data_IF_217519887105
#
_entry.id   IF_217519887105
#
_cell.length_a   1.000
_cell.length_b   1.000
_cell.length_c   1.000
_cell.angle_alpha   90.00
_cell.angle_beta   90.00
_cell.angle_gamma   90.00
#
_symmetry.space_group_name_H-M   'P 1'
#
loop_
_entity.id
_entity.type
_entity.pdbx_description
1 polymer ?
#
# COMPACT_ATOMS: atom_id res chain seq x y z
N UNK A 1 7.26 15.00 1.68
CA UNK A 1 6.03 14.52 1.89
C UNK A 1 5.87 13.58 0.67
N UNK A 2 5.93 14.19 -0.66
CA UNK A 2 5.96 12.59 -2.13
C UNK A 2 7.05 11.67 -1.44
N UNK A 3 8.54 11.93 -1.58
CA UNK A 3 9.27 10.94 -1.02
C UNK A 3 9.13 10.07 -0.34
N UNK A 4 8.27 10.37 0.74
CA UNK A 4 8.35 9.40 2.26
C UNK A 4 7.12 9.10 1.73
N UNK A 5 5.80 9.20 1.14
CA UNK A 5 4.66 8.68 0.74
C UNK A 5 5.41 7.17 -0.67
N UNK A 6 6.51 7.83 -0.89
CA UNK A 6 6.57 6.39 -2.45
C UNK A 6 7.44 5.28 -1.21
N UNK A 7 7.93 5.80 -0.52
CA UNK A 7 8.63 5.08 0.44
C UNK A 7 8.04 4.24 1.41
N UNK A 8 6.97 4.68 2.22
CA UNK A 8 5.93 3.90 2.33
C UNK A 8 5.57 3.11 1.56
N UNK A 9 5.06 3.43 0.21
CA UNK A 9 4.48 2.67 -0.60
C UNK A 9 5.55 1.50 -1.18
N UNK A 10 6.51 1.20 -0.74
CA UNK A 10 7.63 -0.11 -0.90
C UNK A 10 8.49 0.44 -2.42
N UNK A 11 8.47 1.53 -2.50
CA UNK A 11 9.72 2.06 -3.77
C UNK A 11 11.40 2.19 -3.01
N UNK A 12 12.21 1.73 -3.67
CA UNK A 12 13.66 1.69 -3.35
C UNK A 12 13.28 3.36 -2.61
N UNK A 13 14.56 3.29 -1.50
CA UNK A 13 14.83 4.61 -0.90
C UNK A 13 15.88 5.01 -2.11
N UNK A 14 16.88 4.44 -2.61
CA UNK A 14 18.02 4.78 -3.20
C UNK A 14 17.12 5.89 -4.48
N UNK A 15 15.92 5.07 -5.75
CA UNK A 15 15.62 6.07 -6.50
C UNK A 15 14.68 6.84 -6.24
N UNK A 16 13.94 7.15 -4.61
CA UNK A 16 13.42 8.08 -4.24
C UNK A 16 14.53 9.23 -4.09
N UNK A 17 15.65 9.18 -3.71
CA UNK A 17 16.45 10.09 -3.38
C UNK A 17 17.19 10.29 -4.38
N UNK A 18 17.63 9.58 -5.37
CA UNK A 18 18.25 9.99 -6.50
C UNK A 18 17.37 10.98 -7.43
N UNK A 19 15.69 10.97 -7.50
CA UNK A 19 14.77 11.92 -8.16
C UNK A 19 14.49 12.72 -7.73
N UNK A 20 14.78 13.13 -5.69
CA UNK A 20 14.81 14.13 -5.12
C UNK A 20 15.60 15.46 -5.49
N UNK A 21 17.17 14.68 -5.73
CA UNK A 21 18.48 15.52 -6.02
C UNK A 21 17.91 15.90 -7.29
N UNK A 22 17.73 15.35 -8.70
CA UNK A 22 17.48 16.29 -9.85
C UNK A 22 16.19 17.11 -9.95
N UNK A 23 15.30 16.63 -9.63
CA UNK A 23 14.09 17.70 -8.70
C UNK A 23 14.32 19.03 -8.09
N UNK A 24 15.19 18.70 -7.29
CA UNK A 24 16.10 20.36 -6.51
C UNK A 24 16.93 21.27 -7.90
N UNK A 25 17.43 20.36 -8.47
CA UNK A 25 17.94 21.10 -9.73
C UNK A 25 17.32 21.40 -10.91
N UNK A 26 16.07 20.81 -10.86
CA UNK A 26 15.24 21.59 -12.26
C UNK A 26 14.35 22.49 -11.31
N UNK A 27 13.97 22.82 -9.95
CA UNK A 27 13.27 24.21 -9.53
C UNK A 27 13.89 25.52 -9.67
N UNK A 28 15.33 25.46 -9.92
CA UNK A 28 16.10 26.67 -9.90
C UNK A 28 15.86 27.04 -11.81
N UNK A 29 15.31 26.48 -12.45
CA UNK A 29 15.05 27.06 -13.54
C UNK A 29 13.66 27.27 -14.02
N UNK A 30 13.15 27.61 -13.32
CA UNK A 30 11.00 27.72 -13.44
C UNK A 30 11.26 29.02 -13.34
N UNK A 31 10.56 30.09 -14.46
CA UNK A 31 10.62 31.07 -14.70
C UNK A 31 8.70 31.47 -14.69
N UNK A 32 8.15 30.55 -14.81
CA UNK A 32 6.28 31.12 -14.02
C UNK A 32 6.05 30.42 -13.42
N UNK A 33 4.96 30.33 -13.39
CA UNK A 33 4.20 29.64 -12.60
C UNK A 33 3.15 28.51 -13.26
N UNK A 34 3.45 28.66 -14.70
CA UNK A 34 2.49 27.78 -15.42
C UNK A 34 3.67 26.33 -15.78
N UNK A 35 4.71 26.80 -16.00
CA UNK A 35 6.14 25.97 -15.72
C UNK A 35 5.89 25.38 -14.30
N UNK A 36 5.74 26.02 -12.95
CA UNK A 36 5.57 25.63 -11.53
C UNK A 36 4.96 24.74 -11.89
N UNK A 37 3.35 24.40 -12.35
CA UNK A 37 2.20 23.63 -12.41
C UNK A 37 2.37 22.31 -13.39
N UNK A 38 3.46 22.97 -14.29
CA UNK A 38 3.91 22.05 -15.18
C UNK A 38 4.62 20.66 -14.62
N UNK A 39 5.40 21.56 -13.88
CA UNK A 39 6.70 20.41 -13.42
C UNK A 39 6.07 19.58 -12.34
N UNK A 40 4.96 20.17 -11.16
CA UNK A 40 4.14 19.59 -10.41
C UNK A 40 3.46 18.13 -10.92
N UNK A 41 2.86 19.04 -11.96
CA UNK A 41 2.60 17.92 -12.26
C UNK A 41 2.74 16.47 -13.18
N UNK A 42 3.83 16.71 -13.62
CA UNK A 42 4.70 15.24 -14.08
C UNK A 42 5.72 15.29 -12.93
N UNK A 43 6.24 15.92 -12.08
CA UNK A 43 6.70 14.76 -10.24
C UNK A 43 5.51 14.10 -9.89
N UNK A 44 4.56 14.65 -9.45
CA UNK A 44 3.06 13.51 -9.03
C UNK A 44 2.88 13.05 -9.85
N UNK A 45 2.92 12.50 -11.07
CA UNK A 45 2.73 11.49 -12.46
C UNK A 45 3.56 10.77 -12.07
N UNK A 46 4.92 10.82 -11.58
CA UNK A 46 6.37 9.90 -11.87
C UNK A 46 6.23 9.07 -10.53
N UNK A 47 5.92 10.12 -9.64
CA UNK A 47 5.95 9.27 -7.91
C UNK A 47 4.78 8.54 -7.95
N UNK A 48 3.45 8.38 -8.40
CA UNK A 48 2.20 8.04 -8.99
C UNK A 48 2.58 6.85 -9.18
N UNK A 49 3.85 6.96 -10.51
CA UNK A 49 4.04 5.38 -11.53
C UNK A 49 5.05 4.48 -10.14
N UNK A 50 5.96 5.58 -9.81
CA UNK A 50 7.01 4.31 -8.84
C UNK A 50 6.17 4.05 -7.67
N UNK A 51 5.43 4.62 -7.02
CA UNK A 51 4.32 3.78 -6.07
C UNK A 51 3.75 2.83 -6.68
N UNK A 52 3.30 2.75 -7.63
CA UNK A 52 2.70 2.09 -7.99
C UNK A 52 2.88 1.23 -9.21
N UNK A 53 4.02 0.89 -9.18
CA UNK A 53 4.67 0.02 -10.70
C UNK A 53 4.10 0.28 -11.80
N UNK A 54 3.24 1.49 -12.17
CA UNK A 54 2.34 1.71 -13.40
C UNK A 54 2.81 2.00 -14.53
N UNK A 55 4.10 2.02 -14.81
CA UNK A 55 4.84 2.12 -16.26
C UNK A 55 4.45 1.20 -17.29
N UNK A 56 4.43 -0.18 -16.69
CA UNK A 56 4.10 -0.98 -17.75
C UNK A 56 2.79 -1.51 -17.96
N UNK A 57 1.52 -1.38 -17.22
CA UNK A 57 0.31 -1.40 -16.56
C UNK A 57 -0.91 -1.17 -17.62
N UNK A 58 -0.78 -2.02 -18.51
CA UNK A 58 -1.66 -1.75 -19.87
C UNK A 58 -3.73 -1.24 -19.34
N UNK A 59 -4.02 -1.62 -18.34
CA UNK A 59 -4.82 -0.92 -18.22
C UNK A 59 -4.76 0.09 -16.40
N UNK A 60 -3.78 0.99 -16.47
CA UNK A 60 -3.33 1.67 -15.72
C UNK A 60 -4.30 2.56 -15.07
N UNK A 61 -5.19 3.49 -15.91
CA UNK A 61 -6.77 4.18 -14.94
C UNK A 61 -7.12 3.15 -14.45
N UNK A 62 -7.63 1.97 -14.79
CA UNK A 62 -8.69 1.31 -14.14
C UNK A 62 -7.69 0.59 -12.96
N UNK A 63 -6.85 0.55 -12.83
CA UNK A 63 -6.14 0.22 -11.47
C UNK A 63 -5.48 1.01 -10.31
N UNK A 64 -5.47 2.19 -11.18
CA UNK A 64 -5.09 3.62 -9.87
C UNK A 64 -7.02 3.51 -9.59
N UNK A 65 -7.97 3.95 -10.14
CA UNK A 65 -8.72 4.26 -9.75
C UNK A 65 -9.73 3.29 -8.40
N UNK A 66 -8.97 1.88 -8.93
CA UNK A 66 -9.43 0.41 -8.10
C UNK A 66 -8.16 0.54 -6.73
N UNK A 67 -7.13 1.13 -6.47
CA UNK A 67 -6.31 0.87 -5.63
C UNK A 67 -6.61 2.59 -4.41
N UNK A 68 -7.19 3.27 -5.56
CA UNK A 68 -7.43 4.64 -4.94
C UNK A 68 -8.60 4.43 -4.43
N UNK A 69 -10.01 3.50 -4.70
CA UNK A 69 -11.02 3.30 -3.76
C UNK A 69 -11.31 2.19 -2.71
N UNK A 70 -9.50 1.48 -2.93
CA UNK A 70 -9.49 0.38 -1.56
C UNK A 70 -8.87 1.43 -0.71
N UNK A 71 -7.66 2.06 -1.02
CA UNK A 71 -7.13 3.22 -0.17
C UNK A 71 -8.06 3.98 0.87
N UNK A 72 -9.16 4.29 0.25
CA UNK A 72 -10.57 5.42 0.81
C UNK A 72 -11.40 4.47 1.84
N UNK A 73 -11.48 3.56 0.98
CA UNK A 73 -12.44 2.44 2.02
C UNK A 73 -12.25 0.86 2.55
N UNK A 74 -10.71 0.94 2.74
CA UNK A 74 -10.06 -0.34 3.29
C UNK A 74 -10.74 -0.68 4.75
N UNK A 75 -11.20 0.50 5.28
CA UNK A 75 -11.52 0.04 7.29
C UNK A 75 -12.90 -0.35 7.20
N UNK A 76 -13.69 0.08 5.76
CA UNK A 76 -14.89 -0.84 5.78
C UNK A 76 -14.83 -2.13 5.23
N UNK A 77 -16.71 -2.41 4.77
CA UNK A 77 -16.41 -3.65 3.57
C UNK A 77 -16.01 -3.25 2.37
N UNK A 78 -15.17 -3.58 1.77
CA UNK A 78 -15.08 -3.26 0.43
C UNK A 78 -14.75 -5.39 0.08
N UNK A 79 -15.73 -4.48 -1.15
CA UNK A 79 -15.71 -6.05 -1.93
C UNK A 79 -15.24 -6.08 -3.38
N UNK A 80 -14.69 -7.43 -4.28
CA UNK A 80 -14.20 -7.14 -5.22
C UNK A 80 -15.76 -6.84 -6.35
N UNK A 81 -16.67 -6.85 -6.10
CA UNK A 81 -17.79 -6.79 -7.03
C UNK A 81 -18.11 -4.65 -6.59
N UNK A 82 -17.94 -4.70 -5.12
CA UNK A 82 -18.04 -2.96 -5.37
C UNK A 82 -16.80 -2.41 -6.15
N UNK A 83 -15.57 -2.78 -5.83
CA UNK A 83 -14.37 -2.41 -6.59
C UNK A 83 -14.74 -2.40 -8.39
N UNK A 84 -15.07 -3.56 -8.88
CA UNK A 84 -15.18 -3.61 -9.99
C UNK A 84 -16.63 -2.97 -10.49
N UNK A 85 -17.63 -2.16 -10.28
CA UNK A 85 -18.59 -1.57 -10.35
C UNK A 85 -18.40 0.01 -10.42
N UNK A 86 -17.36 0.38 -9.65
CA UNK A 86 -16.87 1.68 -9.03
C UNK A 86 -15.82 2.11 -10.61
N UNK A 87 -15.14 0.99 -10.69
CA UNK A 87 -14.16 1.32 -12.26
C UNK A 87 -15.06 1.01 -13.27
N UNK A 88 -15.95 0.41 -13.37
CA UNK A 88 -17.30 0.08 -14.17
C UNK A 88 -16.68 -0.96 -15.17
N UNK A 89 -16.31 -2.55 -14.66
CA UNK A 89 -15.91 -3.35 -15.11
C UNK A 89 -16.93 -4.12 -14.45
N UNK A 90 -17.07 -5.32 -15.22
CA UNK A 90 -17.67 -6.96 -14.66
C UNK A 90 -16.97 -7.07 -13.57
N UNK A 91 -17.33 -7.98 -12.42
CA UNK A 91 -16.42 -8.49 -11.61
C UNK A 91 -15.31 -9.19 -11.59
N UNK A 92 -15.76 -10.52 -12.80
CA UNK A 92 -15.15 -11.30 -13.10
C UNK A 92 -13.65 -10.77 -14.46
N UNK A 93 -14.07 -9.53 -15.39
CA UNK A 93 -12.89 -9.14 -15.61
C UNK A 93 -12.15 -8.60 -14.96
N UNK A 94 -12.84 -7.47 -14.03
CA UNK A 94 -11.98 -6.60 -13.20
C UNK A 94 -11.12 -7.62 -12.39
N UNK A 95 -11.58 -8.98 -11.58
CA UNK A 95 -10.52 -9.76 -11.26
C UNK A 95 -9.41 -9.98 -12.02
N UNK A 96 -9.67 -10.51 -13.38
CA UNK A 96 -8.71 -11.24 -14.07
C UNK A 96 -7.38 -10.12 -14.65
N UNK A 97 -8.20 -8.74 -14.96
CA UNK A 97 -7.16 -7.31 -15.04
C UNK A 97 -6.20 -7.45 -13.89
N UNK A 98 -6.79 -7.17 -12.68
CA UNK A 98 -6.33 -6.86 -11.61
C UNK A 98 -5.02 -8.10 -10.98
N UNK A 99 -5.33 -8.99 -11.38
CA UNK A 99 -4.51 -10.30 -11.02
C UNK A 99 -3.54 -10.23 -12.34
N UNK A 100 -3.57 -9.56 -13.23
CA UNK A 100 -2.57 -10.19 -14.38
C UNK A 100 -1.42 -8.24 -14.08
N UNK A 101 -2.26 -6.78 -13.97
CA UNK A 101 -1.59 -6.31 -13.69
C UNK A 101 -0.62 -5.87 -12.57
N UNK A 102 -1.35 -6.32 -10.83
CA UNK A 102 -1.01 -6.02 -10.23
C UNK A 102 -0.02 -7.36 -9.63
N UNK A 103 -0.23 -8.41 -10.27
CA UNK A 103 0.83 -9.57 -9.77
C UNK A 103 -0.14 -10.58 -8.82
N UNK A 104 -0.93 -9.64 -8.14
CA UNK A 104 -1.90 -10.76 -7.28
C UNK A 104 -3.41 -10.03 -7.26
N UNK A 105 -4.03 -11.24 -6.23
CA UNK A 105 -5.39 -11.36 -6.21
C UNK A 105 -5.52 -9.89 -5.46
N UNK A 106 -7.08 -9.00 -6.00
CA UNK A 106 -7.87 -8.14 -5.23
C UNK A 106 -7.96 -8.57 -3.51
N UNK A 107 -7.83 -8.94 -3.36
CA UNK A 107 -8.48 -10.01 -1.88
C UNK A 107 -6.97 -9.82 -1.02
N UNK A 108 -5.84 -9.95 -1.73
CA UNK A 108 -4.40 -9.93 -1.35
C UNK A 108 -4.19 -8.78 -1.40
N UNK A 109 -3.99 -7.92 -2.37
CA UNK A 109 -3.73 -6.45 -2.63
C UNK A 109 -4.71 -5.95 -1.03
N UNK A 110 -6.07 -5.80 -0.90
CA UNK A 110 -6.77 -5.68 -0.12
C UNK A 110 -6.00 -5.51 1.68
N UNK A 111 -5.71 -6.82 1.78
CA UNK A 111 -5.15 -7.57 3.33
C UNK A 111 -3.93 -6.79 3.42
N UNK A 112 -2.97 -6.65 2.18
CA UNK A 112 -1.82 -6.07 2.43
C UNK A 112 -2.00 -4.41 3.02
N UNK A 113 -2.95 -3.91 2.62
CA UNK A 113 -2.93 -2.43 2.78
C UNK A 113 -3.41 -2.46 4.25
N UNK A 114 -4.23 -3.55 4.68
CA UNK A 114 -5.40 -3.85 6.09
C UNK A 114 -4.00 -3.85 7.25
N UNK A 115 -2.94 -5.07 6.88
CA UNK A 115 -1.68 -5.13 7.49
C UNK A 115 -1.01 -4.47 7.87
N UNK A 116 -0.92 -3.47 6.57
CA UNK A 116 0.44 -2.15 6.43
C UNK A 116 -0.17 -1.16 7.97
N UNK A 117 -1.43 -0.92 7.67
CA UNK A 117 -2.40 -0.05 8.43
C UNK A 117 -2.59 -0.74 10.00
N UNK A 118 -2.23 -1.69 10.17
CA UNK A 118 -2.08 -2.57 11.69
C UNK A 118 -0.79 -2.43 12.10
N UNK A 119 0.51 -2.71 11.54
CA UNK A 119 1.35 -2.47 11.52
C UNK A 119 1.90 -1.14 12.37
N UNK A 120 1.22 0.17 11.40
CA UNK A 120 1.66 1.21 12.29
C UNK A 120 0.55 1.64 13.54
N UNK A 121 -0.36 1.10 13.83
CA UNK A 121 -1.57 1.12 14.57
C UNK A 121 -0.66 -0.01 15.73
N UNK A 122 0.16 -0.95 15.91
CA UNK A 122 0.77 -1.60 16.70
C UNK A 122 1.90 -0.77 17.27
N UNK A 123 2.72 -0.05 16.49
CA UNK A 123 3.87 0.84 16.92
C UNK A 123 3.53 2.01 17.63
N UNK A 124 2.24 3.02 16.90
CA UNK A 124 1.91 3.84 17.87
C UNK A 124 1.44 4.54 18.56
N UNK A 125 0.69 2.95 19.31
CA UNK A 125 -0.02 3.64 20.61
C UNK A 125 -0.52 2.19 21.01
N UNK A 126 -1.65 2.51 22.53
CA UNK A 126 -2.09 1.33 23.24
C UNK A 126 -3.34 0.65 22.99
N UNK A 127 -3.35 0.96 21.71
CA UNK A 127 -4.62 0.13 21.57
C UNK A 127 -4.87 -1.22 21.33
N UNK A 128 -5.82 -1.41 21.76
CA UNK A 128 -6.29 -3.46 22.09
C UNK A 128 -6.04 -4.19 20.39
N UNK A 129 -5.37 -4.89 20.48
CA UNK A 129 -5.83 -5.75 18.98
C UNK A 129 -6.92 -5.84 18.70
N UNK A 130 -8.35 -5.83 19.43
CA UNK A 130 -9.50 -5.57 19.02
C UNK A 130 -9.75 -4.51 18.17
N UNK A 131 -9.65 -3.34 18.72
CA UNK A 131 -9.55 -2.51 17.98
C UNK A 131 -8.61 -1.35 17.09
N UNK A 132 -7.42 -2.29 17.08
CA UNK A 132 -6.86 -2.48 15.92
C UNK A 132 -6.91 -3.31 14.93
N UNK A 133 -7.45 -4.12 15.14
CA UNK A 133 -8.23 -5.27 14.02
C UNK A 133 -10.16 -4.46 13.41
N UNK A 134 -10.21 -3.92 14.00
CA UNK A 134 -11.74 -3.08 13.56
C UNK A 134 -11.11 -1.89 13.01
N UNK A 135 -10.10 -1.11 13.27
CA UNK A 135 -9.26 0.32 12.78
C UNK A 135 -8.31 -0.05 11.23
N UNK A 136 -8.20 -1.41 11.09
CA UNK A 136 -7.53 -1.80 10.07
C UNK A 136 -8.42 -2.32 9.00
N UNK A 137 -9.56 -2.65 9.59
CA UNK A 137 -10.85 -2.93 8.42
C UNK A 137 -11.18 -4.41 8.65
N UNK A 138 -10.56 -5.11 9.45
CA UNK A 138 -11.24 -6.62 9.64
C UNK A 138 -11.97 -7.17 10.62
N UNK A 139 -13.09 -7.50 10.34
CA UNK A 139 -14.44 -7.99 11.02
C UNK A 139 -14.12 -9.45 12.51
N UNK A 140 -13.25 -10.04 11.88
CA UNK A 140 -13.33 -10.96 12.82
C UNK A 140 -11.62 -10.80 13.49
N UNK A 141 -11.24 -10.98 14.70
CA UNK A 141 -10.18 -11.12 15.29
C UNK A 141 -9.06 -12.30 15.50
N UNK A 142 -9.82 -13.37 14.76
CA UNK A 142 -8.88 -14.64 14.44
C UNK A 142 -8.19 -14.70 13.31
N UNK A 143 -9.36 -14.23 12.46
CA UNK A 143 -9.05 -14.23 10.84
C UNK A 143 -7.83 -12.90 10.46
N UNK A 144 -7.90 -11.70 11.54
CA UNK A 144 -7.04 -10.77 11.58
C UNK A 144 -5.23 -11.26 11.55
N UNK A 145 -5.59 -12.30 12.81
CA UNK A 145 -3.85 -12.95 13.41
C UNK A 145 -3.70 -14.05 12.26
N UNK A 146 -4.45 -14.64 11.99
CA UNK A 146 -4.09 -15.61 10.79
C UNK A 146 -3.68 -14.78 9.64
N UNK A 147 -3.61 -13.57 9.01
CA UNK A 147 -3.35 -12.89 8.11
C UNK A 147 -2.17 -12.42 8.65
N UNK A 148 -2.36 -11.36 9.47
CA UNK A 148 -1.11 -10.91 10.10
C UNK A 148 0.13 -11.72 10.21
N UNK A 149 0.05 -12.80 10.96
CA UNK A 149 1.16 -14.14 11.10
C UNK A 149 1.84 -14.15 9.47
N UNK A 150 0.63 -15.16 8.73
CA UNK A 150 1.17 -15.34 7.64
C UNK A 150 1.69 -14.13 6.65
N UNK A 151 1.77 -12.88 7.03
CA UNK A 151 2.42 -12.01 6.60
C UNK A 151 3.63 -11.35 6.91
N UNK A 152 3.70 -11.71 8.06
CA UNK A 152 4.90 -10.35 9.31
C UNK A 152 5.79 -11.99 9.80
N UNK A 153 5.21 -13.61 9.73
CA UNK A 153 5.89 -14.40 10.25
C UNK A 153 5.53 -14.42 11.81
N UNK A 154 4.68 -13.34 12.39
CA UNK A 154 4.98 -13.56 13.93
C UNK A 154 3.18 -13.02 14.06
N UNK A 155 2.82 -13.33 15.41
CA UNK A 155 1.51 -12.57 15.84
C UNK A 155 1.66 -11.40 15.91
N UNK A 156 -0.10 -10.48 15.72
CA UNK A 156 0.32 -8.40 16.22
C UNK A 156 0.59 -8.65 17.55
N UNK A 157 0.35 -9.49 18.58
CA UNK A 157 1.54 -9.08 20.03
C UNK A 157 2.67 -9.42 19.88
N UNK A 158 3.61 -10.55 19.26
CA UNK A 158 4.82 -10.63 19.20
C UNK A 158 5.09 -9.44 18.57
N UNK A 159 4.48 -8.96 17.32
CA UNK A 159 5.46 -7.86 16.61
C UNK A 159 5.08 -6.75 17.37
N UNK A 160 4.18 -6.33 18.50
CA UNK A 160 4.25 -5.16 19.15
C UNK A 160 5.07 -5.14 20.63
N UNK A 161 5.68 -6.46 20.72
CA UNK A 161 6.60 -6.20 21.76
C UNK A 161 8.08 -6.26 21.08
N UNK A 162 8.40 -6.77 20.19
CA UNK A 162 9.28 -6.74 19.18
C UNK A 162 9.58 -5.33 18.41
N UNK A 163 9.15 -4.10 18.58
CA UNK A 163 8.64 -2.65 17.85
C UNK A 163 8.89 -3.11 16.75
N UNK A 164 8.11 -3.92 15.97
CA UNK A 164 8.06 -3.98 14.41
C UNK A 164 9.88 -4.90 14.38
N UNK A 165 10.33 -5.26 14.79
CA UNK A 165 11.73 -6.10 14.73
C UNK A 165 10.74 -7.69 13.84
N UNK A 166 11.55 -7.82 12.60
CA UNK A 166 10.84 -9.63 11.88
C UNK A 166 12.26 -9.85 11.85
N UNK A 167 12.29 -10.74 13.30
CA UNK A 167 13.57 -11.96 13.25
C UNK A 167 12.86 -12.85 13.55
N UNK A 168 12.93 -14.47 12.54
CA UNK A 168 12.68 -15.55 12.02
C UNK A 168 12.79 -16.43 13.22
N UNK A 169 11.57 -16.43 13.77
CA UNK A 169 11.36 -17.95 14.92
C UNK A 169 12.95 -18.80 14.84
N UNK A 170 14.03 -18.74 14.96
CA UNK A 170 15.08 -19.50 15.23
C UNK A 170 13.76 -20.88 15.32
N UNK A 171 13.56 -21.89 14.22
CA UNK A 171 13.50 -22.97 14.24
C UNK A 171 13.99 -23.70 16.04
N UNK A 172 12.78 -23.99 16.51
CA UNK A 172 13.21 -25.04 17.83
C UNK A 172 13.55 -26.08 17.12
N UNK A 173 14.97 -26.22 16.67
CA UNK A 173 15.67 -28.08 16.64
C UNK A 173 15.18 -28.06 17.49
N UNK A 174 14.37 -29.47 17.15
CA UNK A 174 13.94 -30.52 18.15
C UNK A 174 15.19 -31.70 18.46
N UNK A 175 15.77 -31.59 19.93
CA UNK A 175 16.28 -32.67 19.72
C UNK A 175 15.35 -34.02 19.89
#
# INVERSE_FOLDING_TARGET
>A
VLSRAAAEGGVDIEQVFGLNYRYLAEISHLRSTDDLIFWLTRIMERFADLVFNLVDIKHKDIIYKAIYFMKKRYQSKVTLEDTALYVGLSPSYFSKVFKEEMGCTFNHYLNELRINKSKSLLLSGNATLVEICSQSGFEDQSYFTKVFKKRTGVTPGKFRERRGRLEPDKERSAD
#
